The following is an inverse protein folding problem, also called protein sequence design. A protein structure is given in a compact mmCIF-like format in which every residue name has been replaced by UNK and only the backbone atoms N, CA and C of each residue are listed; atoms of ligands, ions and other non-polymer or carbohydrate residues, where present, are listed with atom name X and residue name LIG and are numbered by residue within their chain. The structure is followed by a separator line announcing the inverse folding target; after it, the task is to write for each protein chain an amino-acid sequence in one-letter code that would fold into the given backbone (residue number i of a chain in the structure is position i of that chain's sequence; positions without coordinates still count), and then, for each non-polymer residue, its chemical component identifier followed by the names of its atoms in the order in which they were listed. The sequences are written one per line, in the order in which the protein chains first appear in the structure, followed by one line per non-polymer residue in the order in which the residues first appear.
data_IF_798289728206
#
_entry.id   IF_798289728206
#
_cell.length_a   1.000
_cell.length_b   1.000
_cell.length_c   1.000
_cell.angle_alpha   90.00
_cell.angle_beta   90.00
_cell.angle_gamma   90.00
#
_symmetry.space_group_name_H-M   'P 1'
#
loop_
_entity.id
_entity.type
_entity.pdbx_description
1 polymer ?
#
# COMPACT_ATOMS: atom_id res chain seq x y z
N UNK A 1 -1.63 0.84 0.47
CA UNK A 1 -3.21 -0.17 0.53
C UNK A 1 -3.06 -0.16 -0.99
N UNK A 2 -2.08 0.06 -1.77
CA UNK A 2 -2.19 -0.06 -3.16
C UNK A 2 -1.26 0.96 -4.14
N UNK A 3 -1.80 0.53 -5.45
CA UNK A 3 -1.06 1.59 -6.13
C UNK A 3 -2.03 2.01 -6.76
N UNK A 4 -2.19 3.54 -7.52
CA UNK A 4 -2.88 4.59 -8.34
C UNK A 4 -2.97 3.43 -9.95
N UNK A 5 -1.79 3.02 -10.49
CA UNK A 5 -2.40 2.23 -11.64
C UNK A 5 -3.09 0.92 -11.67
N UNK A 6 -3.18 1.06 -10.44
CA UNK A 6 -4.16 -0.51 -10.13
C UNK A 6 -5.43 -0.59 -10.40
N UNK A 7 -6.13 1.32 -10.32
CA UNK A 7 -7.31 1.69 -10.55
C UNK A 7 -7.32 2.92 -11.63
N UNK A 8 -7.39 3.01 -12.40
CA UNK A 8 -6.66 3.78 -13.38
C UNK A 8 -8.63 4.52 -13.66
N UNK A 9 -9.62 4.04 -13.69
CA UNK A 9 -10.45 4.28 -14.43
C UNK A 9 -11.55 5.06 -13.08
N UNK A 10 -12.23 5.75 -13.24
CA UNK A 10 -13.01 6.36 -12.45
C UNK A 10 -14.31 4.69 -12.02
N UNK A 11 -14.60 4.36 -10.56
CA UNK A 11 -15.00 3.19 -10.45
C UNK A 11 -14.52 1.66 -10.60
N UNK A 12 -13.17 1.99 -10.63
CA UNK A 12 -11.91 1.20 -10.56
C UNK A 12 -11.82 0.95 -9.02
N UNK A 13 -11.70 -0.48 -8.70
CA UNK A 13 -11.59 -0.29 -7.00
C UNK A 13 -10.43 -2.01 -6.98
N UNK A 14 -9.91 -1.73 -5.66
CA UNK A 14 -9.17 -3.05 -5.18
C UNK A 14 -9.67 -2.83 -3.54
N UNK A 15 -9.79 -4.27 -3.19
CA UNK A 15 -10.05 -4.46 -1.67
C UNK A 15 -8.74 -5.21 -0.93
N UNK A 16 -8.50 -4.69 0.46
CA UNK A 16 -7.49 -4.88 0.97
C UNK A 16 -7.97 -5.08 2.36
N UNK A 17 -6.73 -5.42 3.40
CA UNK A 17 -6.97 -5.75 5.08
C UNK A 17 -6.02 -4.93 5.50
N UNK A 18 -6.43 -4.04 6.05
CA UNK A 18 -5.63 -3.44 6.98
C UNK A 18 -5.80 -4.29 8.62
N UNK A 19 -4.83 -4.65 9.46
CA UNK A 19 -5.30 -4.95 11.06
C UNK A 19 -6.12 -5.85 11.00
N UNK A 20 -7.25 -6.24 10.03
CA UNK A 20 -7.91 -7.64 10.39
C UNK A 20 -9.47 -6.42 9.90
N UNK A 21 -8.98 -5.32 9.74
CA UNK A 21 -10.35 -4.27 8.75
C UNK A 21 -10.34 -4.40 7.31
N UNK A 22 -11.12 -4.71 6.59
CA UNK A 22 -11.66 -4.95 5.52
C UNK A 22 -11.74 -3.58 4.99
N UNK A 23 -11.35 -3.18 3.51
CA UNK A 23 -11.22 -1.75 3.37
C UNK A 23 -11.36 -1.93 1.36
N UNK A 24 -11.89 -0.63 0.70
CA UNK A 24 -12.03 -0.62 -0.87
C UNK A 24 -11.34 0.45 -0.76
N UNK A 25 -10.27 0.07 -1.43
CA UNK A 25 -9.82 1.62 -2.22
C UNK A 25 -10.02 1.59 -3.82
N UNK A 26 -11.14 3.02 -3.63
CA UNK A 26 -11.61 3.02 -5.26
C UNK A 26 -11.46 4.61 -5.66
N UNK A 27 -10.99 4.27 -7.20
CA UNK A 27 -11.00 5.47 -7.38
C UNK A 27 -12.50 5.96 -8.05
N UNK A 28 -12.82 7.29 -7.15
CA UNK A 28 -14.32 8.08 -7.24
C UNK A 28 -14.38 8.95 -8.80
N UNK A 29 -15.34 9.46 -9.16
CA UNK A 29 -15.62 9.83 -10.36
C UNK A 29 -15.64 11.35 -10.63
N UNK A 30 -15.09 11.95 -9.77
CA UNK A 30 -14.07 13.17 -9.61
C UNK A 30 -12.53 12.84 -10.24
N UNK A 31 -11.65 11.69 -10.16
CA UNK A 31 -10.75 10.82 -10.07
C UNK A 31 -9.92 11.12 -9.10
N UNK A 32 -10.33 11.41 -8.01
CA UNK A 32 -9.90 10.98 -6.26
C UNK A 32 -9.83 9.99 -6.33
N UNK A 33 -8.60 9.20 -5.46
CA UNK A 33 -8.22 8.04 -4.63
C UNK A 33 -9.56 8.25 -3.31
N UNK A 34 -10.97 7.73 -2.81
CA UNK A 34 -10.63 7.25 -2.01
C UNK A 34 -10.80 5.74 -1.52
N UNK A 35 -10.62 5.41 0.32
CA UNK A 35 -10.04 4.50 1.19
C UNK A 35 -11.39 4.77 1.70
N UNK A 36 -12.08 3.56 1.50
CA UNK A 36 -14.00 3.23 2.37
C UNK A 36 -13.32 1.65 3.12
N UNK A 37 -14.16 1.90 4.58
CA UNK A 37 -14.33 0.75 5.18
C UNK A 37 -15.45 -0.64 4.53
N UNK A 38 -14.70 -1.52 4.15
CA UNK A 38 -15.86 -2.42 3.53
C UNK A 38 -16.94 -3.21 4.05
N UNK A 39 -17.65 -2.43 4.71
CA UNK A 39 -18.42 -2.71 5.94
C UNK A 39 -20.04 -1.33 6.04
N UNK A 40 -21.12 -2.36 4.98
CA UNK A 40 -22.13 -1.84 5.39
C UNK A 40 -22.36 -1.76 6.55
N UNK A 41 -23.23 0.03 6.63
CA UNK A 41 -23.72 0.88 8.00
C UNK A 41 -25.06 -0.29 7.94
N UNK A 42 -25.72 -0.97 7.58
CA UNK A 42 -27.09 -1.35 8.08
C UNK A 42 -26.54 -2.46 9.20
N UNK A 43 -25.62 -4.02 8.61
CA UNK A 43 -25.74 -5.13 9.38
C UNK A 43 -24.17 -5.50 8.77
N UNK A 44 -23.31 -4.34 8.65
CA UNK A 44 -21.64 -4.97 8.60
C UNK A 44 -21.29 -5.98 8.05
N UNK A 45 -22.44 -6.01 6.91
CA UNK A 45 -21.71 -7.13 5.92
C UNK A 45 -20.73 -6.50 5.00
N UNK A 46 -19.88 -7.23 4.88
CA UNK A 46 -18.90 -6.66 3.51
C UNK A 46 -20.01 -6.44 1.85
N UNK A 47 -19.38 -4.99 1.90
CA UNK A 47 -20.32 -4.37 0.48
C UNK A 47 -19.52 -5.36 -0.51
N UNK A 48 -18.19 -5.50 -0.95
CA UNK A 48 -17.48 -5.71 -2.30
C UNK A 48 -16.38 -6.97 -1.43
N UNK A 49 -17.09 -8.19 -2.17
CA UNK A 49 -15.85 -8.91 -1.80
C UNK A 49 -15.14 -9.42 -3.15
N UNK A 50 -15.11 -9.44 -3.80
CA UNK A 50 -13.76 -9.65 -5.11
C UNK A 50 -12.71 -8.64 -4.88
N UNK A 51 -11.58 -9.07 -5.12
CA UNK A 51 -10.39 -8.26 -4.71
C UNK A 51 -10.01 -7.31 -5.73
N UNK A 52 -10.66 -7.32 -7.07
CA UNK A 52 -10.34 -5.70 -7.65
C UNK A 52 -11.70 -6.09 -8.59
N UNK A 53 -12.28 -4.69 -9.33
CA UNK A 53 -13.05 -4.89 -10.26
C UNK A 53 -13.21 -3.12 -10.42
N UNK A 54 -14.98 -2.96 -11.09
CA UNK A 54 -15.29 -1.59 -11.71
C UNK A 54 -16.38 -1.84 -11.30
N UNK A 55 -16.96 -0.96 -10.77
CA UNK A 55 -18.59 -0.76 -9.90
C UNK A 55 -18.85 0.33 -10.65
N UNK A 56 -18.24 0.91 -11.75
CA UNK A 56 -19.34 2.20 -12.48
C UNK A 56 -19.05 3.22 -10.76
N UNK A 57 -20.16 3.56 -11.22
CA UNK A 57 -20.95 4.53 -10.19
C UNK A 57 -21.05 4.40 -8.89
N UNK A 58 -21.66 2.75 -8.51
CA UNK A 58 -21.84 2.74 -7.07
C UNK A 58 -21.67 1.26 -6.81
N UNK A 59 -21.64 1.42 -5.40
CA UNK A 59 -21.67 0.07 -4.18
C UNK A 59 -23.14 -0.59 -4.07
N UNK A 60 -22.95 -1.91 -4.16
CA UNK A 60 -24.37 -2.22 -3.52
C UNK A 60 -24.34 -3.46 -2.60
N UNK A 61 -24.46 -3.16 -1.64
CA UNK A 61 -25.01 -4.09 -0.50
C UNK A 61 -25.31 -5.50 -1.31
N UNK A 62 -24.73 -6.66 -0.97
CA UNK A 62 -25.30 -7.63 -1.55
C UNK A 62 -26.20 -8.65 -0.61
N UNK A 63 -26.04 -8.01 0.78
CA UNK A 63 -27.17 -8.49 1.75
C UNK A 63 -28.62 -7.79 1.66
N UNK A 64 -28.55 -6.61 1.41
CA UNK A 64 -30.10 -5.95 1.92
C UNK A 64 -30.08 -4.87 0.93
N UNK A 65 -29.01 -4.89 -0.31
CA UNK A 65 -29.09 -4.24 -1.52
C UNK A 65 -28.90 -2.02 -0.85
N UNK A 66 -28.70 -2.41 0.41
CA UNK A 66 -28.40 -0.57 0.34
C UNK A 66 -27.27 -0.33 -0.78
N UNK A 67 -27.06 0.79 -1.03
CA UNK A 67 -26.41 1.38 -2.65
C UNK A 67 -25.83 2.44 -2.06
N UNK A 68 -24.59 2.69 -1.73
CA UNK A 68 -23.14 3.70 -1.65
C UNK A 68 -22.98 4.44 -2.87
N UNK A 69 -22.69 5.72 -2.90
CA UNK A 69 -21.76 6.23 -3.97
C UNK A 69 -20.28 5.61 -3.74
N UNK A 70 -19.16 5.55 -4.83
CA UNK A 70 -17.79 5.92 -4.73
C UNK A 70 -17.06 6.55 -3.67
N UNK A 71 -17.81 7.64 -3.80
CA UNK A 71 -17.35 8.40 -2.18
C UNK A 71 -17.56 7.83 -0.27
N UNK A 72 -18.81 7.05 -0.70
CA UNK A 72 -19.02 6.17 0.68
C UNK A 72 -20.72 6.76 1.21
N UNK A 73 -21.25 7.64 0.24
CA UNK A 73 -22.10 8.70 0.65
C UNK A 73 -23.50 7.19 0.53
N UNK A 74 -24.41 7.23 1.46
CA UNK A 74 -25.33 6.49 1.41
C UNK A 74 -26.64 6.97 -0.05
N UNK A 75 -26.69 6.17 -1.43
CA UNK A 75 -27.40 6.70 -2.44
C UNK A 75 -29.05 6.33 -2.01
N UNK A 76 -29.03 5.44 -1.70
CA UNK A 76 -30.58 4.77 -1.47
C UNK A 76 -30.42 3.07 -0.46
N UNK A 77 -31.54 3.37 0.14
CA UNK A 77 -32.19 2.18 1.05
C UNK A 77 -33.13 1.27 0.95
N UNK A 78 -33.27 0.75 0.11
CA UNK A 78 -34.88 -0.39 -0.49
C UNK A 78 -35.30 -0.52 0.56
N UNK A 79 -37.26 0.31 0.63
CA UNK A 79 -38.13 -0.25 1.67
C UNK A 79 -38.15 0.74 3.40
N UNK A 80 -37.54 2.34 2.46
CA UNK A 80 -37.41 3.94 3.54
C UNK A 80 -38.46 3.48 4.52
N UNK A 81 -39.68 3.50 4.04
CA UNK A 81 -41.23 2.88 4.73
C UNK A 81 -40.78 2.04 6.09
N UNK A 82 -40.14 1.35 6.15
CA UNK A 82 -39.97 0.07 7.30
C UNK A 82 -38.42 0.93 8.18
N UNK A 83 -37.99 1.50 7.91
CA UNK A 83 -37.29 2.84 9.10
C UNK A 83 -37.93 3.83 9.71
N UNK A 84 -39.00 3.84 9.01
CA UNK A 84 -39.67 5.35 9.99
C UNK A 84 -39.74 5.00 11.74
N UNK A 85 -39.68 6.37 12.03
CA UNK A 85 -39.42 6.31 13.95
C UNK A 85 -38.57 5.30 14.04
N UNK A 86 -37.38 5.01 13.45
CA UNK A 86 -36.18 4.72 13.71
C UNK A 86 -34.93 5.52 13.73
N UNK A 87 -33.83 5.25 14.26
CA UNK A 87 -32.57 5.89 14.75
C UNK A 87 -31.84 5.76 13.11
N UNK A 88 -32.17 5.00 12.33
CA UNK A 88 -31.79 4.74 10.97
C UNK A 88 -32.13 5.98 9.87
N UNK A 89 -33.89 6.42 10.18
CA UNK A 89 -33.88 7.21 9.49
C UNK A 89 -33.39 8.68 10.33
N UNK A 90 -33.15 8.80 11.02
CA UNK A 90 -33.01 10.43 11.88
C UNK A 90 -31.40 10.22 11.85
N UNK A 91 -30.97 9.29 11.21
CA UNK A 91 -29.09 9.68 11.01
C UNK A 91 -28.99 9.35 9.58
N UNK A 92 -29.96 9.76 8.98
CA UNK A 92 -29.64 9.08 7.08
C UNK A 92 -28.75 10.08 6.42
N UNK A 93 -27.90 11.22 7.27
CA UNK A 93 -26.83 11.35 6.03
C UNK A 93 -25.21 10.84 7.63
N UNK A 94 -25.44 9.99 7.84
CA UNK A 94 -24.33 9.35 8.87
C UNK A 94 -24.29 7.95 8.30
N UNK A 95 -25.40 7.36 7.59
CA UNK A 95 -25.32 6.03 7.39
C UNK A 95 -24.53 5.80 5.84
N UNK A 96 -23.47 6.56 5.58
CA UNK A 96 -22.26 5.84 4.46
C UNK A 96 -21.34 4.99 4.66
N UNK A 97 -20.55 4.21 4.11
CA UNK A 97 -19.61 3.81 3.87
C UNK A 97 -18.50 4.41 5.07
N UNK A 98 -17.89 4.11 6.17
CA UNK A 98 -16.84 4.86 6.88
C UNK A 98 -15.74 5.47 6.17
N UNK A 99 -15.43 7.02 5.30
CA UNK A 99 -14.41 6.96 5.11
C UNK A 99 -13.27 7.01 5.88
N UNK A 100 -11.75 6.60 5.04
CA UNK A 100 -10.33 6.43 5.73
C UNK A 100 -10.01 8.01 5.65
N UNK A 101 -10.10 9.21 6.52
CA UNK A 101 -9.49 10.04 6.52
C UNK A 101 -8.38 10.41 5.71
N UNK A 102 -7.48 9.66 6.42
CA UNK A 102 -5.65 10.38 6.28
C UNK A 102 -5.67 9.60 5.01
N UNK A 103 -5.43 9.73 3.52
CA UNK A 103 -5.33 8.81 2.75
C UNK A 103 -4.32 9.72 1.94
N UNK A 104 -3.41 9.30 1.83
CA UNK A 104 -2.19 9.78 0.77
C UNK A 104 -1.65 9.51 -0.47
N UNK A 105 -1.55 9.76 -1.84
CA UNK A 105 -1.06 9.09 -2.97
C UNK A 105 0.12 9.56 -2.88
N UNK A 106 1.35 9.32 -2.91
CA UNK A 106 2.99 9.23 -3.38
C UNK A 106 3.51 8.65 -3.94
N UNK A 107 3.58 8.83 -5.35
CA UNK A 107 4.55 8.99 -6.24
C UNK A 107 3.68 7.14 -6.96
N UNK A 108 2.18 7.30 -7.04
CA UNK A 108 1.35 6.66 -6.99
C UNK A 108 1.11 5.42 -6.21
N UNK A 109 2.15 5.64 -4.98
CA UNK A 109 1.62 4.57 -3.79
C UNK A 109 0.63 5.51 -3.36
N UNK A 110 -0.29 4.35 -2.75
CA UNK A 110 -1.35 4.58 -1.94
C UNK A 110 -1.48 4.19 -0.16
N UNK A 111 -0.90 5.31 0.44
CA UNK A 111 -0.82 5.69 2.28
C UNK A 111 -2.54 5.62 2.48
N UNK A 112 -2.90 4.76 3.64
CA UNK A 112 -4.17 4.86 4.58
C UNK A 112 -3.73 4.33 6.07
N UNK A 113 -4.27 5.99 6.72
CA UNK A 113 -4.22 5.59 7.92
C UNK A 113 -5.03 5.59 9.30
N UNK A 114 -6.08 4.52 9.74
CA UNK A 114 -7.06 3.90 10.05
C UNK A 114 -7.43 5.02 11.25
N UNK A 115 -6.61 5.48 12.27
CA UNK A 115 -6.32 6.16 13.36
C UNK A 115 -6.73 7.32 13.04
N UNK A 116 -7.36 8.29 13.97
CA UNK A 116 -7.06 9.79 13.90
C UNK A 116 -5.72 10.99 14.65
N UNK A 117 -5.17 9.49 15.31
CA UNK A 117 -4.31 10.09 16.32
C UNK A 117 -2.74 9.71 15.27
N UNK A 118 -1.68 10.49 15.51
CA UNK A 118 -0.41 9.78 15.36
C UNK A 118 0.39 11.28 14.36
N UNK A 119 0.88 11.04 13.51
CA UNK A 119 2.12 12.13 13.04
C UNK A 119 1.13 12.13 11.48
N UNK A 120 1.31 13.16 10.81
CA UNK A 120 1.19 13.41 9.64
C UNK A 120 2.09 12.64 8.78
N UNK A 121 1.54 12.51 7.25
CA UNK A 121 2.46 11.12 6.29
C UNK A 121 3.91 11.91 6.26
N UNK A 122 4.24 13.22 5.94
CA UNK A 122 5.24 13.50 5.75
C UNK A 122 6.86 13.30 7.04
N UNK A 123 5.66 13.90 8.30
CA UNK A 123 6.44 13.11 9.62
C UNK A 123 6.93 12.27 10.16
N UNK A 124 5.94 11.29 9.48
CA UNK A 124 6.16 9.95 9.60
C UNK A 124 7.18 8.94 8.86
N UNK A 125 7.46 9.19 8.00
CA UNK A 125 8.39 8.97 6.44
C UNK A 125 9.27 9.73 7.06
N UNK A 126 9.37 11.17 6.89
CA UNK A 126 10.69 11.71 6.77
C UNK A 126 11.55 11.09 5.49
N UNK A 127 12.52 11.11 5.74
CA UNK A 127 13.67 10.94 4.69
C UNK A 127 13.67 9.14 3.71
N UNK A 128 12.86 8.66 4.56
CA UNK A 128 12.25 7.53 3.88
C UNK A 128 11.58 7.36 2.52
N UNK A 129 11.06 8.52 2.42
CA UNK A 129 10.31 8.82 0.94
C UNK A 129 11.02 8.81 -0.09
N UNK A 130 12.44 9.42 -0.14
CA UNK A 130 13.47 9.20 -0.99
C UNK A 130 13.61 8.44 -1.22
N UNK A 131 12.96 6.95 -0.94
CA UNK A 131 13.69 5.75 -1.57
C UNK A 131 12.88 4.93 -2.58
N UNK A 132 11.61 5.89 -2.06
CA UNK A 132 10.23 5.46 -3.16
C UNK A 132 10.27 6.36 -4.25
N UNK A 133 10.75 7.95 -3.50
CA UNK A 133 10.79 8.88 -5.18
C UNK A 133 12.11 8.42 -5.63
N UNK A 134 13.81 7.41 -5.78
CA UNK A 134 14.75 6.65 -6.04
C UNK A 134 14.15 5.93 -7.23
N UNK A 135 13.19 5.09 -7.09
CA UNK A 135 12.74 3.35 -7.20
C UNK A 135 11.42 4.62 -8.49
N UNK A 136 10.53 5.21 -8.33
CA UNK A 136 10.29 6.17 -9.44
C UNK A 136 10.80 6.90 -10.51
N UNK A 137 11.49 7.16 -10.06
CA UNK A 137 12.61 8.21 -10.42
C UNK A 137 13.91 7.59 -11.84
N UNK A 138 13.32 5.75 -11.85
CA UNK A 138 14.11 5.14 -12.48
C UNK A 138 13.95 5.37 -13.75
N UNK A 139 12.04 5.11 -13.74
CA UNK A 139 11.21 5.30 -14.89
C UNK A 139 11.51 6.37 -15.90
N UNK A 140 12.13 6.50 -17.37
CA UNK A 140 12.29 7.74 -17.98
C UNK A 140 10.48 9.23 -17.75
N UNK A 141 9.65 8.43 -17.29
CA UNK A 141 8.35 9.47 -17.30
C UNK A 141 8.36 9.53 -15.57
N UNK A 142 9.03 8.88 -14.73
CA UNK A 142 9.05 9.24 -13.07
C UNK A 142 7.63 8.68 -12.42
N UNK A 143 7.35 7.93 -13.25
CA UNK A 143 6.02 6.86 -12.66
C UNK A 143 6.25 5.43 -12.93
N UNK A 144 5.93 4.62 -11.74
CA UNK A 144 5.67 3.06 -11.81
C UNK A 144 4.23 2.94 -12.28
N UNK A 145 4.48 1.58 -12.66
CA UNK A 145 2.80 0.67 -12.68
C UNK A 145 3.30 -0.75 -12.39
N UNK A 146 2.26 -1.24 -11.45
CA UNK A 146 1.64 -2.40 -11.56
C UNK A 146 1.31 -3.39 -12.30
N UNK A 147 2.40 -4.08 -12.88
CA UNK A 147 2.46 -4.96 -14.49
C UNK A 147 1.88 -5.73 -14.11
N UNK A 148 2.06 -6.86 -12.97
CA UNK A 148 1.90 -8.67 -13.07
C UNK A 148 0.90 -9.19 -11.66
N UNK A 149 0.40 -8.09 -10.96
CA UNK A 149 -0.75 -8.09 -9.65
C UNK A 149 0.39 -8.10 -8.59
N UNK A 150 -0.11 -9.00 -6.96
CA UNK A 150 0.29 -8.95 -6.13
C UNK A 150 1.10 -10.40 -6.16
N UNK A 151 2.22 -10.35 -5.43
CA UNK A 151 2.78 -11.91 -4.99
C UNK A 151 2.78 -11.93 -3.57
N UNK A 152 1.97 -12.73 -2.86
CA UNK A 152 1.93 -13.08 -1.55
C UNK A 152 2.32 -14.43 -0.54
N UNK A 153 3.32 -14.00 0.26
CA UNK A 153 3.88 -15.38 1.02
C UNK A 153 3.64 -15.66 2.57
N UNK A 154 2.72 -16.82 2.52
CA UNK A 154 2.86 -16.73 4.41
C UNK A 154 3.92 -17.70 4.64
N UNK A 155 4.39 -16.64 5.72
CA UNK A 155 5.44 -17.15 6.82
C UNK A 155 4.98 -17.54 8.10
N UNK A 156 5.42 -19.10 8.23
CA UNK A 156 5.07 -19.15 9.70
C UNK A 156 6.12 -19.57 10.52
N UNK A 157 6.59 -18.12 11.01
CA UNK A 157 7.13 -17.80 11.25
C UNK A 157 6.58 -16.02 12.78
N UNK A 158 7.74 -15.62 13.53
CA UNK A 158 7.77 -14.59 14.14
C UNK A 158 8.27 -13.50 13.34
N UNK A 159 7.29 -12.48 12.82
CA UNK A 159 7.10 -11.01 12.09
C UNK A 159 8.66 -10.56 12.27
N UNK A 160 9.30 -10.70 13.43
CA UNK A 160 10.29 -9.86 13.45
C UNK A 160 11.71 -10.65 12.49
N UNK A 161 11.07 -12.10 12.68
CA UNK A 161 12.32 -12.54 12.13
C UNK A 161 12.68 -12.29 10.68
N UNK A 162 11.32 -11.92 10.20
CA UNK A 162 11.65 -11.43 8.47
C UNK A 162 11.91 -10.23 8.61
N UNK A 163 11.77 -8.82 9.65
CA UNK A 163 12.52 -7.87 9.50
C UNK A 163 13.78 -7.97 10.27
N UNK A 164 13.85 -8.63 10.80
CA UNK A 164 15.63 -8.96 10.77
C UNK A 164 16.03 -9.35 9.48
N UNK A 165 15.51 -10.46 9.00
CA UNK A 165 16.46 -10.64 8.08
C UNK A 165 16.65 -9.71 6.67
N UNK A 166 15.55 -9.04 6.99
CA UNK A 166 15.70 -7.53 5.92
C UNK A 166 16.45 -6.61 6.19
N UNK A 167 17.08 -6.74 7.40
CA UNK A 167 17.91 -5.42 8.07
C UNK A 167 19.40 -6.04 8.41
N UNK A 168 19.54 -7.50 8.43
CA UNK A 168 21.20 -7.98 8.43
C UNK A 168 21.51 -8.13 7.29
N UNK A 169 23.08 -7.40 7.05
CA UNK A 169 23.12 -7.23 5.60
C UNK A 169 24.84 -8.12 6.09
N UNK A 170 24.56 -8.40 7.11
CA UNK A 170 25.87 -9.62 7.12
C UNK A 170 25.40 -11.17 6.09
N UNK A 171 24.32 -11.54 6.70
CA UNK A 171 23.90 -12.83 6.19
C UNK A 171 24.33 -13.25 4.30
N UNK A 172 23.46 -12.15 3.83
CA UNK A 172 23.80 -12.10 2.19
C UNK A 172 25.54 -12.60 1.85
N UNK A 173 26.45 -11.90 2.59
CA UNK A 173 28.02 -12.34 2.42
C UNK A 173 27.84 -13.90 2.47
N UNK A 174 27.79 -14.35 3.11
CA UNK A 174 27.66 -15.80 3.07
C UNK A 174 26.39 -16.94 2.73
N UNK A 175 25.32 -16.60 2.80
CA UNK A 175 24.56 -17.41 2.14
C UNK A 175 24.01 -17.11 1.06
N UNK A 176 24.36 -15.54 0.27
CA UNK A 176 23.82 -15.14 -1.32
C UNK A 176 25.19 -15.37 -1.65
N UNK A 177 26.66 -16.16 -1.33
CA UNK A 177 27.65 -15.83 -1.96
C UNK A 177 28.19 -16.01 -3.68
N UNK A 178 27.07 -16.89 -4.01
CA UNK A 178 26.73 -17.26 -5.11
C UNK A 178 26.54 -16.04 -6.44
N UNK A 179 25.69 -15.42 -5.57
CA UNK A 179 25.07 -13.85 -6.71
C UNK A 179 26.32 -12.92 -6.21
N UNK A 180 26.61 -12.91 -4.94
CA UNK A 180 27.93 -11.64 -4.36
C UNK A 180 29.08 -11.98 -5.82
N UNK A 181 29.81 -13.25 -5.09
CA UNK A 181 30.67 -13.77 -6.22
C UNK A 181 30.59 -13.48 -7.58
N UNK A 182 29.68 -13.94 -8.03
CA UNK A 182 29.00 -13.38 -9.20
C UNK A 182 29.03 -12.70 -9.87
N UNK A 183 28.63 -11.40 -9.18
CA UNK A 183 28.62 -10.31 -9.33
C UNK A 183 30.34 -9.33 -9.66
N UNK A 184 30.57 -9.84 -8.49
CA UNK A 184 32.51 -9.51 -8.58
C UNK A 184 32.95 -10.08 -9.47
N UNK A 185 32.79 -11.15 -9.76
CA UNK A 185 33.56 -12.06 -11.42
C UNK A 185 33.01 -10.82 -12.82
N UNK A 186 31.73 -10.52 -12.48
CA UNK A 186 31.15 -9.93 -13.51
C UNK A 186 32.05 -8.73 -13.48
N UNK A 187 32.14 -8.07 -12.76
CA UNK A 187 32.95 -6.75 -12.57
C UNK A 187 34.29 -6.60 -12.83
N UNK A 188 35.04 -7.03 -12.17
CA UNK A 188 36.13 -7.39 -12.47
C UNK A 188 37.07 -7.93 -13.88
N UNK A 189 36.01 -8.06 -14.91
CA UNK A 189 36.49 -8.50 -16.04
C UNK A 189 35.82 -7.14 -17.05
N UNK A 190 35.08 -5.95 -16.34
CA UNK A 190 34.64 -4.54 -17.00
C UNK A 190 35.82 -3.71 -17.04
N UNK A 191 36.31 -2.89 -17.83
CA UNK A 191 37.39 -1.94 -17.83
C UNK A 191 37.23 -0.97 -16.70
N UNK A 192 37.83 -0.45 -16.02
CA UNK A 192 38.40 0.47 -14.54
C UNK A 192 37.66 1.10 -14.54
N UNK A 193 37.07 1.59 -15.57
CA UNK A 193 36.08 2.88 -15.10
C UNK A 193 34.88 2.64 -15.18
N UNK A 194 34.42 1.20 -15.67
CA UNK A 194 33.18 0.87 -15.28
C UNK A 194 31.93 1.11 -14.03
N UNK A 195 31.25 1.90 -14.09
CA UNK A 195 30.22 1.60 -13.17
C UNK A 195 29.75 0.39 -12.11
N UNK A 196 30.49 0.54 -10.98
CA UNK A 196 30.34 -0.44 -9.77
C UNK A 196 28.91 -1.27 -9.64
N UNK A 197 28.71 -2.50 -9.97
CA UNK A 197 27.21 -3.11 -9.48
C UNK A 197 26.95 -2.51 -8.78
N UNK A 198 25.10 -2.43 -8.37
CA UNK A 198 24.63 -2.21 -7.29
C UNK A 198 25.08 -2.98 -5.96
N UNK A 199 24.71 -4.36 -6.15
CA UNK A 199 25.13 -4.96 -5.20
C UNK A 199 26.33 -5.12 -4.60
N UNK A 200 28.01 -4.42 -4.80
CA UNK A 200 29.10 -4.33 -4.95
C UNK A 200 29.07 -2.96 -4.34
N UNK A 201 28.61 -2.31 -4.38
CA UNK A 201 28.66 -0.95 -4.03
C UNK A 201 27.63 -1.42 -2.57
N UNK A 202 26.60 -1.98 -2.42
CA UNK A 202 25.51 -2.18 -1.04
C UNK A 202 26.94 -2.83 -0.22
N UNK A 203 27.52 -3.40 -0.54
CA UNK A 203 28.50 -4.66 0.40
C UNK A 203 29.64 -3.79 0.54
N UNK A 204 30.24 -3.15 -0.29
CA UNK A 204 31.51 -2.66 -0.39
C UNK A 204 31.82 -1.58 1.05
N UNK A 205 30.67 -0.68 1.39
CA UNK A 205 30.81 -0.55 3.09
C UNK A 205 30.98 -1.74 4.51
N UNK A 206 30.56 -2.42 4.12
CA UNK A 206 30.59 -3.75 4.98
C UNK A 206 32.14 -4.33 5.47
N UNK A 207 32.80 -4.35 3.85
CA UNK A 207 34.07 -4.92 3.72
C UNK A 207 35.44 -3.61 4.33
N UNK A 208 35.06 -2.08 4.77
CA UNK A 208 35.91 -1.49 4.69
C UNK A 208 35.65 -0.09 5.45
N UNK A 209 34.44 0.16 6.35
CA UNK A 209 33.77 1.14 6.89
C UNK A 209 32.37 1.40 7.60
N UNK A 210 32.66 0.78 8.77
CA UNK A 210 31.56 0.68 9.96
C UNK A 210 30.81 2.31 10.29
N UNK A 211 31.05 3.36 9.29
CA UNK A 211 30.56 4.41 9.67
C UNK A 211 29.73 4.73 8.47
N UNK A 212 29.69 4.14 7.39
CA UNK A 212 28.59 3.98 6.25
C UNK A 212 27.17 3.67 7.12
N UNK A 213 26.99 2.69 8.21
CA UNK A 213 25.27 2.25 8.12
C UNK A 213 24.72 3.66 9.56
N UNK A 214 25.96 4.26 9.99
CA UNK A 214 25.74 5.14 11.21
C UNK A 214 24.97 6.52 10.56
N UNK A 215 25.70 6.74 9.10
CA UNK A 215 25.11 8.03 7.61
C UNK A 215 23.76 7.38 7.47
N UNK A 216 23.83 6.15 7.41
CA UNK A 216 22.50 5.40 6.62
C UNK A 216 21.29 5.20 7.93
N UNK A 217 21.60 5.35 8.98
CA UNK A 217 20.56 5.64 10.14
C UNK A 217 20.37 3.84 10.20
N UNK A 218 21.13 3.23 9.59
CA UNK A 218 21.20 1.68 10.51
C UNK A 218 22.28 0.92 11.58
N UNK A 219 21.80 0.85 12.75
CA UNK A 219 22.10 0.74 13.74
C UNK A 219 22.63 -0.63 13.80
N UNK A 220 23.67 -1.39 13.70
CA UNK A 220 24.56 -2.52 13.92
C UNK A 220 24.40 -2.96 15.37
N UNK A 221 23.53 -3.70 16.22
CA UNK A 221 24.02 -3.87 17.57
C UNK A 221 24.69 -4.99 17.33
#
# INVERSE_FOLDING_TARGET
VGHASQIPQPGDYLTVDIGGRPLIVVRHQDGEIKVLMNRCAHKGSRVVSAPCGNTGKLFRCPYHAWTFRTDGTLLNMPVKEGYEGTRVRECESGQGLVPVKHVRVHRGFIFARINDTGPDFDSYFGDSLSSIANMADRSPEGELEIAGGCLRYLHHCNWKMFIENLNDTMHPMVVHESSAGTAVKMWMGQPADAPKPMAIEQFAPFMSDYDFFDKMGVRVF
#
